data_IF_124866024144
#
_entry.id   IF_124866024144
#
_cell.length_a   1.000
_cell.length_b   1.000
_cell.length_c   1.000
_cell.angle_alpha   90.00
_cell.angle_beta   90.00
_cell.angle_gamma   90.00
#
_symmetry.space_group_name_H-M   'P 1'
#
loop_
_entity.id
_entity.type
_entity.pdbx_description
1 polymer ?
#
# COMPACT_ATOMS: atom_id res chain seq x y z
N UNK A 1 -15.66 1.42 -9.20
CA UNK A 1 -14.27 0.78 -8.59
C UNK A 1 -14.62 -0.31 -8.41
N UNK A 2 -13.51 -1.12 -9.16
CA UNK A 2 -13.34 -2.47 -9.70
C UNK A 2 -12.01 -3.28 -8.29
N UNK A 3 -12.93 -4.39 -7.89
CA UNK A 3 -12.40 -4.75 -6.26
C UNK A 3 -11.90 -6.69 -6.92
N UNK A 4 -10.90 -7.44 -7.15
CA UNK A 4 -10.68 -8.33 -7.31
C UNK A 4 -10.21 -8.98 -5.68
N UNK A 5 -11.20 -10.44 -5.50
CA UNK A 5 -11.59 -11.15 -4.55
C UNK A 5 -11.22 -12.15 -4.81
N UNK A 6 -9.83 -12.96 -3.99
CA UNK A 6 -9.09 -14.06 -4.02
C UNK A 6 -9.65 -15.07 -2.99
N UNK A 7 -10.20 -15.65 -3.17
CA UNK A 7 -10.33 -16.69 -1.54
C UNK A 7 -11.00 -17.97 -2.10
N UNK A 8 -10.39 -18.76 -1.33
CA UNK A 8 -11.24 -20.37 -1.78
C UNK A 8 -12.33 -20.80 -1.13
N UNK A 9 -12.34 -20.31 -0.04
CA UNK A 9 -13.61 -20.70 0.94
C UNK A 9 -15.01 -20.02 0.26
N UNK A 10 -15.60 -20.18 -0.47
CA UNK A 10 -17.17 -19.86 -1.12
C UNK A 10 -18.14 -18.96 -0.46
N UNK A 11 -18.38 -19.26 1.06
CA UNK A 11 -18.82 -18.28 1.92
C UNK A 11 -18.36 -17.02 2.10
N UNK A 12 -16.69 -17.22 2.36
CA UNK A 12 -16.44 -15.92 2.32
C UNK A 12 -16.12 -15.29 1.30
N UNK A 13 -15.77 -15.74 0.48
CA UNK A 13 -15.87 -15.24 -0.69
C UNK A 13 -17.13 -14.42 -1.25
N UNK A 14 -18.58 -15.05 -1.25
CA UNK A 14 -19.24 -14.46 -1.28
C UNK A 14 -19.86 -13.42 -0.34
N UNK A 15 -19.88 -13.51 1.33
CA UNK A 15 -19.44 -12.48 2.05
C UNK A 15 -19.22 -11.27 2.10
N UNK A 16 -17.77 -11.48 1.12
CA UNK A 16 -16.90 -10.36 0.80
C UNK A 16 -17.70 -9.84 -0.93
N UNK A 17 -18.21 -10.46 -1.21
CA UNK A 17 -18.60 -9.72 -2.79
C UNK A 17 -19.57 -9.05 -2.38
N UNK A 18 -20.71 -9.77 -1.60
CA UNK A 18 -22.16 -9.23 -1.38
C UNK A 18 -22.48 -7.83 -0.52
N UNK A 19 -21.08 -7.53 0.36
CA UNK A 19 -21.00 -6.81 1.33
C UNK A 19 -20.38 -5.14 0.41
N UNK A 20 -19.56 -5.66 -0.23
CA UNK A 20 -18.83 -4.23 -0.75
C UNK A 20 -19.54 -4.04 -2.32
N UNK A 21 -20.17 -4.76 -2.72
CA UNK A 21 -21.37 -4.73 -3.89
C UNK A 21 -22.37 -3.82 -3.44
N UNK A 22 -23.13 -3.95 -2.11
CA UNK A 22 -23.42 -3.32 -1.57
C UNK A 22 -23.58 -1.61 -1.54
N UNK A 23 -22.04 -1.49 -1.27
CA UNK A 23 -21.25 -0.28 -1.36
C UNK A 23 -21.06 0.43 -2.57
N UNK A 24 -21.51 -0.27 -3.75
CA UNK A 24 -21.26 0.23 -5.19
C UNK A 24 -20.18 -0.26 -5.41
N UNK A 25 -19.44 -1.17 -5.42
CA UNK A 25 -18.19 -1.56 -5.93
C UNK A 25 -18.43 -2.60 -7.11
N UNK A 26 -17.64 -2.63 -8.43
CA UNK A 26 -18.07 -4.05 -9.25
C UNK A 26 -16.60 -4.66 -8.55
N UNK A 27 -17.05 -6.14 -8.40
CA UNK A 27 -16.47 -7.57 -7.56
C UNK A 27 -16.06 -8.82 -8.53
N UNK A 28 -15.17 -8.63 -8.95
CA UNK A 28 -14.97 -10.62 -9.34
C UNK A 28 -13.73 -11.02 -8.79
N UNK A 29 -14.51 -12.14 -8.17
CA UNK A 29 -14.43 -13.33 -7.40
C UNK A 29 -13.48 -14.70 -7.85
N UNK A 30 -12.27 -15.02 -7.42
CA UNK A 30 -12.01 -16.14 -8.10
C UNK A 30 -10.95 -16.91 -6.59
N UNK A 31 -10.92 -18.74 -7.10
CA UNK A 31 -10.73 -19.09 -5.68
C UNK A 31 -9.11 -19.82 -6.08
N UNK A 32 -8.53 -19.39 -7.19
CA UNK A 32 -7.03 -19.47 -6.71
C UNK A 32 -5.91 -18.62 -7.22
N UNK A 33 -4.86 -19.09 -6.85
CA UNK A 33 -3.70 -18.02 -7.24
C UNK A 33 -3.48 -17.55 -8.69
N UNK A 34 -3.57 -18.70 -9.72
CA UNK A 34 -3.03 -18.43 -10.89
C UNK A 34 -4.40 -17.67 -11.56
N UNK A 35 -5.57 -18.04 -11.29
CA UNK A 35 -6.37 -17.29 -12.17
C UNK A 35 -6.96 -15.72 -11.41
N UNK A 36 -6.32 -15.42 -10.19
CA UNK A 36 -6.37 -14.40 -9.67
C UNK A 36 -5.29 -13.46 -11.01
N UNK A 37 -3.68 -13.67 -10.93
CA UNK A 37 -2.69 -13.40 -11.41
C UNK A 37 -3.09 -13.19 -12.92
N UNK A 38 -4.23 -13.97 -13.56
CA UNK A 38 -4.45 -13.78 -14.98
C UNK A 38 -5.71 -12.61 -15.25
N UNK A 39 -6.29 -12.63 -14.15
CA UNK A 39 -7.32 -11.17 -13.95
C UNK A 39 -7.04 -10.29 -13.64
N UNK A 40 -5.71 -10.27 -13.06
CA UNK A 40 -5.33 -8.89 -12.60
C UNK A 40 -4.59 -8.10 -13.57
N UNK A 41 -4.43 -8.68 -14.94
CA UNK A 41 -3.42 -8.09 -16.16
C UNK A 41 -4.65 -7.55 -17.01
N UNK A 42 -6.15 -8.47 -17.14
CA UNK A 42 -6.74 -8.01 -17.64
C UNK A 42 -7.72 -6.77 -17.22
N UNK A 43 -7.98 -7.06 -15.96
CA UNK A 43 -9.31 -6.20 -14.94
C UNK A 43 -8.77 -5.18 -14.71
N UNK A 44 -7.27 -5.03 -14.17
CA UNK A 44 -6.57 -3.96 -13.48
C UNK A 44 -7.69 -2.86 -12.33
N UNK A 45 -7.61 -4.23 -11.35
CA UNK A 45 -8.72 -3.74 -10.10
C UNK A 45 -8.03 -2.58 -9.68
N UNK A 46 -9.01 -1.85 -8.92
CA UNK A 46 -7.95 -0.68 -7.90
C UNK A 46 -7.42 -1.11 -6.34
N UNK A 47 -8.71 -2.60 -6.27
CA UNK A 47 -7.95 -3.40 -4.89
C UNK A 47 -8.11 -4.78 -5.30
N UNK A 48 -7.26 -5.59 -4.68
CA UNK A 48 -7.23 -6.94 -4.36
C UNK A 48 -6.95 -7.47 -3.34
N UNK A 49 -8.39 -8.29 -2.60
CA UNK A 49 -8.37 -8.78 -1.49
C UNK A 49 -8.24 -10.03 -1.75
N UNK A 50 -7.21 -10.55 -0.86
CA UNK A 50 -6.08 -11.94 -0.90
C UNK A 50 -6.27 -12.85 0.04
N UNK A 51 -6.33 -13.97 0.06
CA UNK A 51 -6.15 -14.68 0.86
C UNK A 51 -4.62 -14.95 0.96
N UNK A 52 -4.37 -15.28 2.71
CA UNK A 52 -2.83 -15.97 2.33
C UNK A 52 -2.69 -17.12 1.80
N UNK A 53 -3.93 -17.83 2.47
CA UNK A 53 -3.78 -19.56 2.71
C UNK A 53 -4.68 -20.08 1.31
N UNK A 54 -4.32 -19.71 0.08
CA UNK A 54 -4.60 -20.31 -1.26
C UNK A 54 -4.25 -21.58 -1.55
N UNK A 55 -4.97 -22.57 -2.17
CA UNK A 55 -4.61 -23.87 -3.12
C UNK A 55 -3.66 -23.36 -4.36
N UNK A 56 -2.51 -24.55 -3.46
CA UNK A 56 -1.35 -23.81 -5.82
C UNK A 56 -0.20 -23.30 -4.92
N UNK A 57 -0.93 -22.12 -5.37
CA UNK A 57 0.12 -20.50 -5.44
C UNK A 57 -0.30 -19.60 -3.82
N UNK A 58 0.26 -20.05 -3.21
CA UNK A 58 -0.03 -19.03 -2.06
C UNK A 58 -0.63 -17.66 -2.03
N UNK A 59 -1.16 -16.66 -1.23
CA UNK A 59 -1.58 -15.38 -1.64
C UNK A 59 0.07 -14.48 -1.09
N UNK A 60 1.30 -14.79 -0.87
CA UNK A 60 2.26 -14.07 -0.52
C UNK A 60 3.15 -14.20 -2.42
N UNK A 61 2.80 -15.49 -2.24
CA UNK A 61 3.93 -15.38 -4.23
C UNK A 61 2.67 -14.80 -4.70
N UNK A 62 1.42 -14.44 -5.06
CA UNK A 62 0.85 -13.83 -5.51
C UNK A 62 0.84 -13.03 -5.82
N UNK A 63 0.95 -12.13 -4.20
CA UNK A 63 1.22 -10.56 -3.84
C UNK A 63 2.39 -9.79 -4.44
N UNK A 64 4.07 -11.09 -4.12
CA UNK A 64 4.95 -10.45 -4.82
C UNK A 64 4.74 -10.44 -6.33
N UNK A 65 4.10 -11.62 -7.24
CA UNK A 65 4.48 -11.44 -8.69
C UNK A 65 3.29 -10.06 -9.07
N UNK A 66 2.42 -9.56 -8.57
CA UNK A 66 1.50 -8.24 -8.81
C UNK A 66 2.86 -7.34 -8.56
N UNK A 67 3.77 -7.54 -7.55
CA UNK A 67 4.12 -6.08 -7.30
C UNK A 67 5.59 -5.91 -8.33
N UNK A 68 6.20 -7.60 -8.78
CA UNK A 68 7.72 -7.04 -9.64
C UNK A 68 6.63 -6.68 -10.94
N UNK A 69 5.57 -7.03 -11.66
CA UNK A 69 5.01 -6.85 -12.73
C UNK A 69 3.88 -6.01 -12.57
N UNK A 70 4.06 -5.07 -12.35
CA UNK A 70 2.91 -4.35 -12.01
C UNK A 70 2.24 -3.68 -13.16
N UNK A 71 1.25 -3.68 -13.74
CA UNK A 71 -0.03 -3.36 -14.86
C UNK A 71 0.30 -1.67 -14.99
N UNK A 72 -0.32 -1.20 -15.59
CA UNK A 72 -0.60 -0.04 -15.91
C UNK A 72 -1.15 0.81 -14.75
N UNK A 73 -1.72 -0.27 -13.93
CA UNK A 73 -2.44 0.57 -12.42
C UNK A 73 -1.57 -0.17 -11.74
N UNK A 74 -1.25 0.38 -10.18
CA UNK A 74 -0.70 -0.31 -8.96
C UNK A 74 -2.26 -0.67 -8.01
N UNK A 75 -2.54 -1.75 -7.34
CA UNK A 75 -3.98 -2.06 -6.66
C UNK A 75 -3.25 -1.81 -5.71
N UNK A 76 -3.98 -1.27 -4.72
CA UNK A 76 -3.89 -1.73 -3.15
C UNK A 76 -4.11 -3.02 -3.16
N UNK A 77 -3.25 -4.07 -1.97
CA UNK A 77 -3.39 -5.04 -2.06
C UNK A 77 -3.78 -5.08 -0.55
N UNK A 78 -5.09 -5.93 0.49
CA UNK A 78 -5.52 -5.66 1.33
C UNK A 78 -5.19 -7.94 1.65
N UNK A 79 -4.44 -7.74 2.19
CA UNK A 79 -4.07 -9.44 2.64
C UNK A 79 -5.07 -9.99 3.69
N UNK A 80 -5.81 -10.93 3.64
CA UNK A 80 -6.67 -11.45 4.57
C UNK A 80 -5.55 -12.74 5.24
N UNK A 81 -6.16 -12.34 6.52
CA UNK A 81 -5.02 -13.75 7.17
C UNK A 81 -5.32 -14.48 8.64
N UNK A 82 -5.20 -15.02 9.00
CA UNK A 82 -5.63 -16.33 10.24
C UNK A 82 -5.35 -15.69 11.44
N UNK A 83 -6.12 -15.55 12.26
CA UNK A 83 -5.99 -15.35 13.68
C UNK A 83 -4.88 -15.92 14.43
N UNK A 84 -3.34 -15.37 14.52
CA UNK A 84 -3.14 -15.83 15.41
C UNK A 84 -0.78 -15.85 15.32
N UNK A 85 -1.16 -15.66 13.46
CA UNK A 85 0.45 -15.65 13.24
C UNK A 85 1.23 -14.35 12.99
N UNK A 86 1.41 -13.26 13.67
CA UNK A 86 1.96 -11.91 13.54
C UNK A 86 2.93 -11.92 13.00
N UNK A 87 3.77 -13.14 12.66
CA UNK A 87 4.39 -13.55 11.88
C UNK A 87 4.22 -12.99 9.91
N UNK A 88 2.68 -13.83 10.00
CA UNK A 88 2.38 -13.97 8.55
C UNK A 88 1.79 -12.29 8.32
N UNK A 89 1.20 -11.12 9.62
CA UNK A 89 1.45 -9.98 8.99
C UNK A 89 2.45 -9.19 8.68
N UNK A 90 3.53 -9.55 9.58
CA UNK A 90 5.06 -9.06 9.03
C UNK A 90 5.27 -9.45 7.65
N UNK A 91 5.67 -10.82 7.82
CA UNK A 91 5.61 -10.85 6.09
C UNK A 91 5.00 -10.42 5.00
N UNK A 92 3.90 -10.61 4.91
CA UNK A 92 2.84 -10.33 4.22
C UNK A 92 2.76 -8.71 3.86
N UNK A 93 3.09 -8.26 4.73
CA UNK A 93 3.41 -6.09 4.85
C UNK A 93 4.47 -6.38 4.15
N UNK A 94 5.38 -7.38 4.41
CA UNK A 94 7.25 -7.45 3.86
C UNK A 94 7.24 -7.17 2.27
N UNK A 95 6.21 -8.54 1.90
CA UNK A 95 5.78 -9.16 0.42
C UNK A 95 4.86 -7.88 -0.40
N UNK A 96 4.79 -6.81 -0.19
CA UNK A 96 3.68 -5.65 -1.07
C UNK A 96 2.48 -5.61 -0.24
N UNK A 97 1.99 -6.14 0.18
CA UNK A 97 0.39 -5.47 0.94
C UNK A 97 0.49 -4.47 1.92
N UNK A 98 -0.46 -3.57 1.39
CA UNK A 98 -0.74 -2.57 1.62
C UNK A 98 -1.39 -1.98 3.08
N UNK A 99 -2.54 -3.24 3.69
CA UNK A 99 -3.28 -3.73 4.65
C UNK A 99 -3.29 -5.12 4.98
N UNK A 100 -3.74 -5.34 5.81
CA UNK A 100 -4.29 -6.20 6.24
C UNK A 100 -5.46 -6.52 7.26
N UNK A 101 -6.13 -7.63 6.85
CA UNK A 101 -7.75 -8.03 7.36
C UNK A 101 -7.48 -9.49 8.37
N UNK A 102 -8.12 -9.64 9.77
CA UNK A 102 -7.76 -10.66 10.27
C UNK A 102 -9.48 -11.47 10.13
N UNK A 103 -8.81 -13.06 9.96
CA UNK A 103 -10.45 -13.85 10.05
C UNK A 103 -10.58 -14.53 11.59
N UNK A 104 -11.53 -14.20 12.06
CA UNK A 104 -12.95 -13.66 11.56
C UNK A 104 -13.08 -11.98 11.25
N UNK A 105 -13.71 -11.70 10.26
CA UNK A 105 -14.15 -10.08 10.34
C UNK A 105 -15.35 -9.97 10.50
N UNK A 106 -15.41 -8.14 10.62
CA UNK A 106 -16.68 -7.87 10.39
C UNK A 106 -16.65 -7.40 9.06
N UNK A 107 -17.79 -7.24 8.56
CA UNK A 107 -18.42 -6.30 7.18
C UNK A 107 -18.14 -5.12 7.48
N UNK A 108 -18.24 -4.88 8.64
CA UNK A 108 -18.06 -3.02 8.85
C UNK A 108 -16.64 -2.77 8.76
N UNK A 109 -15.66 -3.94 9.27
CA UNK A 109 -14.60 -3.28 9.35
C UNK A 109 -13.97 -3.61 7.65
N UNK A 110 -14.09 -4.88 7.06
CA UNK A 110 -13.93 -5.11 6.11
C UNK A 110 -14.36 -3.49 4.73
N UNK A 111 -15.38 -2.80 4.69
CA UNK A 111 -15.81 -1.27 4.05
C UNK A 111 -14.74 -0.12 4.55
N UNK A 112 -14.95 -0.61 5.89
CA UNK A 112 -13.71 0.75 6.41
C UNK A 112 -12.15 0.37 5.91
N UNK A 113 -11.84 -0.77 5.81
CA UNK A 113 -10.51 -0.92 4.97
C UNK A 113 -10.33 -0.68 3.89
N UNK A 114 -11.39 -0.81 2.77
CA UNK A 114 -11.51 -0.87 1.33
C UNK A 114 -11.52 0.68 1.41
N UNK A 115 -12.39 1.12 2.02
CA UNK A 115 -12.43 2.47 1.15
C UNK A 115 -11.47 3.53 1.98
N UNK A 116 -10.78 3.28 3.11
CA UNK A 116 -9.75 3.94 3.40
C UNK A 116 -8.54 3.84 2.30
N UNK A 117 -8.38 2.34 2.12
CA UNK A 117 -7.11 2.29 0.85
C UNK A 117 -7.89 3.13 -0.79
N UNK A 118 -8.69 3.20 -0.55
CA UNK A 118 -9.41 4.31 -2.05
C UNK A 118 -9.49 5.39 -1.89
N UNK A 119 -9.95 6.09 -0.84
CA UNK A 119 -10.30 7.33 -0.39
C UNK A 119 -8.92 8.65 -0.78
N UNK A 120 -7.73 8.05 -1.29
CA UNK A 120 -6.54 8.53 -1.80
C UNK A 120 -6.81 8.60 -3.41
N UNK A 121 -7.47 7.83 -4.21
CA UNK A 121 -7.55 8.48 -5.47
C UNK A 121 -8.23 9.29 -5.85
N UNK A 122 -9.35 10.28 -4.69
CA UNK A 122 -9.98 10.75 -5.31
C UNK A 122 -10.01 12.51 -4.25
N UNK A 123 -8.75 12.47 -4.33
CA UNK A 123 -8.28 13.86 -2.73
C UNK A 123 -7.69 14.90 -4.12
N UNK A 124 -7.52 14.84 -5.64
CA UNK A 124 -7.20 15.73 -6.47
C UNK A 124 -7.67 16.58 -6.63
N UNK A 125 -8.02 17.30 -6.65
CA UNK A 125 -8.90 18.52 -7.27
C UNK A 125 -8.11 19.94 -7.61
N UNK A 126 -7.62 19.94 -8.73
CA UNK A 126 -7.39 21.13 -9.76
C UNK A 126 -6.29 22.17 -9.01
N UNK A 127 -4.72 21.72 -9.02
CA UNK A 127 -3.93 22.18 -8.61
C UNK A 127 -2.42 20.96 -9.14
N UNK A 128 -1.99 21.39 -9.81
CA UNK A 128 -0.58 20.23 -9.95
C UNK A 128 0.37 20.76 -8.97
N UNK A 129 0.58 19.45 -8.03
CA UNK A 129 1.43 19.70 -7.00
C UNK A 129 2.86 18.71 -7.36
N UNK A 130 3.98 19.65 -7.45
CA UNK A 130 4.85 19.01 -7.44
C UNK A 130 5.32 19.51 -5.97
N UNK A 131 6.51 18.42 -5.70
CA UNK A 131 7.38 18.86 -4.69
C UNK A 131 8.28 19.00 -4.92
N UNK A 132 9.45 19.65 -4.92
CA UNK A 132 10.63 18.68 -4.90
C UNK A 132 11.94 19.66 -3.97
N UNK A 133 12.89 18.65 -3.82
CA UNK A 133 13.95 19.14 -2.86
C UNK A 133 14.72 18.93 -3.57
N UNK A 134 16.39 18.76 -2.81
CA UNK A 134 17.47 18.24 -3.43
C UNK A 134 17.62 17.15 -4.34
N UNK A 135 17.58 15.76 -3.80
CA UNK A 135 17.46 15.11 -4.72
C UNK A 135 16.22 13.91 -4.73
N UNK A 136 14.76 14.58 -4.50
CA UNK A 136 13.35 14.34 -5.04
C UNK A 136 12.69 15.42 -6.24
N UNK A 137 12.10 14.65 -7.07
CA UNK A 137 10.80 15.37 -7.58
C UNK A 137 10.01 14.12 -7.42
N UNK A 138 8.41 14.92 -6.95
CA UNK A 138 7.84 14.21 -6.78
C UNK A 138 6.11 14.66 -7.11
N UNK A 139 5.43 14.24 -8.13
CA UNK A 139 4.90 14.90 -9.03
C UNK A 139 3.17 14.35 -8.51
N UNK A 140 2.44 14.78 -7.62
CA UNK A 140 1.11 14.10 -7.25
C UNK A 140 0.21 14.12 -8.12
N UNK A 141 0.07 14.98 -9.11
CA UNK A 141 -1.19 14.42 -10.27
C UNK A 141 -0.66 13.60 -10.87
N UNK A 142 0.70 13.80 -11.87
CA UNK A 142 1.12 12.12 -12.31
C UNK A 142 1.20 10.98 -11.94
N UNK A 143 1.00 10.65 -10.36
CA UNK A 143 1.68 9.63 -9.11
C UNK A 143 3.26 9.12 -9.83
N UNK A 144 4.24 10.08 -9.84
CA UNK A 144 5.19 10.05 -10.10
C UNK A 144 6.74 10.63 -9.31
N UNK A 145 7.55 9.65 -9.22
CA UNK A 145 8.29 9.96 -8.59
C UNK A 145 10.00 9.77 -9.04
N UNK A 146 10.93 11.08 -8.99
CA UNK A 146 12.21 10.34 -9.16
C UNK A 146 13.35 10.83 -8.64
N UNK A 147 14.64 10.35 -8.59
CA UNK A 147 15.65 10.88 -7.47
C UNK A 147 16.67 11.48 -8.49
N UNK A 148 17.55 12.61 -8.26
CA UNK A 148 18.38 13.50 -9.08
C UNK A 148 19.58 12.39 -8.19
N UNK A 149 20.62 11.76 -9.08
CA UNK A 149 21.39 11.28 -9.08
C UNK A 149 22.69 12.76 -9.50
N UNK A 150 24.01 12.38 -8.14
CA UNK A 150 25.71 13.11 -8.35
C UNK A 150 25.67 13.66 -9.58
N UNK A 151 25.38 12.46 -10.69
CA UNK A 151 25.90 12.59 -12.03
C UNK A 151 24.70 13.71 -12.75
N UNK A 152 23.93 14.21 -12.34
CA UNK A 152 22.97 15.26 -12.54
C UNK A 152 21.92 14.81 -13.46
N UNK A 153 21.95 12.62 -13.75
CA UNK A 153 20.51 12.07 -14.20
C UNK A 153 19.47 12.16 -13.01
N UNK A 154 18.27 11.82 -13.50
CA UNK A 154 17.12 11.88 -12.63
C UNK A 154 16.64 10.76 -12.95
N UNK A 155 16.76 9.38 -11.99
CA UNK A 155 16.23 8.22 -12.11
C UNK A 155 15.02 8.18 -11.49
N UNK A 156 13.88 7.03 -11.90
CA UNK A 156 12.45 7.01 -11.75
C UNK A 156 12.30 6.03 -10.50
N UNK A 157 11.50 6.33 -9.60
CA UNK A 157 11.46 5.94 -8.51
C UNK A 157 10.34 4.55 -8.69
N UNK A 158 10.51 3.26 -8.70
CA UNK A 158 9.30 2.35 -8.73
C UNK A 158 9.15 2.24 -7.11
N UNK A 159 7.95 2.82 -7.44
CA UNK A 159 7.04 2.74 -5.75
C UNK A 159 5.89 2.55 -6.22
N UNK A 160 5.65 1.55 -4.57
CA UNK A 160 3.59 0.99 -4.33
C UNK A 160 2.94 2.42 -4.26
N UNK A 161 1.35 2.42 -4.85
CA UNK A 161 0.67 3.39 -4.50
C UNK A 161 0.98 4.07 -3.13
N UNK A 162 1.10 2.90 -2.04
CA UNK A 162 1.10 3.84 -0.71
C UNK A 162 3.01 4.10 -0.13
N UNK A 163 3.83 3.93 -0.73
CA UNK A 163 4.96 4.21 -0.57
C UNK A 163 5.58 5.78 -1.18
N UNK A 164 4.64 5.80 -2.60
CA UNK A 164 4.48 7.09 -3.29
C UNK A 164 3.64 7.99 -2.17
N UNK A 165 2.64 7.65 -1.46
CA UNK A 165 1.72 8.41 -0.52
C UNK A 165 2.63 8.75 0.42
N UNK A 166 3.30 8.05 1.41
CA UNK A 166 4.02 8.15 2.37
C UNK A 166 5.40 8.83 2.14
N UNK A 167 6.29 8.78 1.01
CA UNK A 167 7.12 10.08 0.30
C UNK A 167 6.55 11.24 0.06
N UNK A 168 5.52 11.79 -0.63
CA UNK A 168 4.70 12.84 -0.80
C UNK A 168 4.30 13.45 0.45
N UNK A 169 4.14 12.65 1.33
CA UNK A 169 3.63 13.19 2.71
C UNK A 169 4.80 13.76 3.61
N UNK A 170 6.05 12.95 3.54
CA UNK A 170 7.24 13.26 3.69
C UNK A 170 7.62 14.84 3.46
N UNK A 171 7.66 14.42 1.97
CA UNK A 171 8.34 15.75 1.39
C UNK A 171 7.51 17.14 1.10
N UNK A 172 6.23 16.51 1.55
CA UNK A 172 4.80 18.08 1.78
C UNK A 172 5.74 19.12 2.79
N UNK A 173 6.78 18.08 3.69
CA UNK A 173 6.97 19.35 5.21
C UNK A 173 8.34 18.36 5.47
N UNK A 174 9.43 18.96 4.69
CA UNK A 174 10.96 18.57 5.04
C UNK A 174 10.79 19.35 6.11
N UNK A 175 11.67 18.27 7.46
CA UNK A 175 11.52 18.46 8.82
C UNK A 175 10.57 18.11 9.63
N UNK A 176 9.39 17.82 9.53
CA UNK A 176 8.14 17.81 10.31
C UNK A 176 8.50 16.27 10.83
N UNK A 177 8.53 16.09 11.96
CA UNK A 177 8.59 15.04 12.87
C UNK A 177 6.71 14.58 12.41
N UNK A 178 6.54 13.51 12.43
CA UNK A 178 5.37 12.33 11.84
C UNK A 178 5.58 11.75 13.11
N UNK A 179 4.63 11.28 13.88
CA UNK A 179 3.78 9.80 14.93
C UNK A 179 2.98 9.17 13.87
N UNK A 180 3.37 8.27 14.80
CA UNK A 180 2.76 6.93 13.17
C UNK A 180 1.06 7.13 13.56
N UNK A 181 0.30 7.47 14.38
CA UNK A 181 -1.01 7.79 14.10
C UNK A 181 -1.24 9.03 13.54
N UNK A 182 -0.31 9.98 13.35
CA UNK A 182 -0.52 10.76 11.98
C UNK A 182 -0.31 10.48 10.90
N UNK A 183 0.80 9.37 10.41
CA UNK A 183 0.79 8.72 9.32
C UNK A 183 -0.35 7.71 9.16
N UNK A 184 -0.73 7.62 9.81
CA UNK A 184 -2.01 6.69 9.49
C UNK A 184 -3.27 7.18 9.24
N UNK A 185 -3.45 8.25 9.58
CA UNK A 185 -4.64 9.21 9.53
C UNK A 185 -4.34 9.83 8.74
N UNK A 186 -3.19 10.18 8.05
CA UNK A 186 -2.74 11.05 6.52
C UNK A 186 -3.35 9.84 5.46
N UNK A 187 -2.50 8.31 5.85
CA UNK A 187 -2.31 7.10 5.03
C UNK A 187 -3.45 6.10 4.50
N UNK A 188 -4.24 6.23 5.73
CA UNK A 188 -5.42 4.85 6.04
C UNK A 188 -6.67 5.60 6.13
N UNK A 189 -6.40 6.96 7.25
CA UNK A 189 -7.28 7.73 7.25
C UNK A 189 -7.61 7.64 9.22
N UNK A 190 -8.91 8.25 9.50
CA UNK A 190 -9.09 8.01 11.17
C UNK A 190 -9.95 7.15 11.49
N UNK A 191 -10.53 6.03 10.24
CA UNK A 191 -11.17 5.04 10.05
C UNK A 191 -10.13 3.54 10.42
N UNK A 192 -8.72 3.53 10.49
CA UNK A 192 -7.90 2.38 10.41
C UNK A 192 -8.32 2.03 11.85
N UNK A 193 -8.59 0.38 11.90
CA UNK A 193 -8.22 0.04 13.36
C UNK A 193 -7.44 -1.05 13.33
N UNK A 194 -6.57 -0.92 12.21
CA UNK A 194 -5.23 -1.88 12.36
C UNK A 194 -3.93 -1.32 13.40
N UNK A 195 -2.91 -2.01 13.67
CA UNK A 195 -1.76 -2.27 14.35
C UNK A 195 -0.89 -0.66 13.62
N UNK A 196 -0.29 0.30 14.73
CA UNK A 196 0.30 1.14 13.90
C UNK A 196 1.83 0.90 13.72
N UNK A 197 2.34 -0.28 13.95
CA UNK A 197 3.06 -1.16 13.00
C UNK A 197 3.72 -0.90 11.79
N UNK A 198 1.81 -1.16 11.12
CA UNK A 198 1.74 -1.22 9.62
C UNK A 198 2.66 0.17 8.85
N UNK A 199 2.66 1.01 9.49
CA UNK A 199 3.88 2.14 9.14
C UNK A 199 5.48 2.12 9.65
N UNK A 200 5.50 1.15 9.67
CA UNK A 200 7.66 0.91 10.42
C UNK A 200 7.47 -0.37 8.75
N UNK A 201 6.63 -0.80 9.15
CA UNK A 201 6.86 -1.32 7.55
C UNK A 201 6.99 -1.05 6.45
N UNK A 202 6.13 0.08 6.01
CA UNK A 202 5.98 0.97 4.54
C UNK A 202 7.01 1.66 5.15
N UNK A 203 7.69 2.73 6.22
CA UNK A 203 8.62 2.89 6.05
C UNK A 203 10.29 2.53 5.64
N UNK A 204 9.85 1.08 6.15
CA UNK A 204 11.17 -0.15 5.72
C UNK A 204 11.61 -0.15 4.34
N UNK A 205 10.27 -0.38 3.80
CA UNK A 205 10.00 -0.68 2.35
C UNK A 205 10.68 0.33 1.79
N UNK A 206 10.07 1.77 2.00
CA UNK A 206 10.33 3.19 1.53
C UNK A 206 11.68 3.53 1.28
N UNK A 207 12.63 3.36 2.43
CA UNK A 207 13.92 3.15 2.74
C UNK A 207 14.46 2.64 1.43
N UNK A 208 14.74 1.06 1.61
CA UNK A 208 15.04 0.17 0.53
C UNK A 208 14.80 0.74 -0.75
N UNK A 209 14.35 1.25 -1.32
CA UNK A 209 13.85 2.42 -2.55
C UNK A 209 14.35 3.47 -3.14
N UNK A 210 14.47 4.38 -1.90
CA UNK A 210 15.44 5.92 -1.82
C UNK A 210 16.45 5.97 -1.19
N UNK A 211 16.74 4.82 -0.16
CA UNK A 211 17.86 5.43 0.61
C UNK A 211 19.33 4.61 0.12
N UNK A 212 20.65 5.40 0.17
CA UNK A 212 21.66 4.38 -0.74
C UNK A 212 22.15 3.60 -0.08
N UNK A 213 22.19 3.73 1.82
CA UNK A 213 22.08 2.59 2.56
C UNK A 213 20.85 2.95 4.04
N UNK A 214 19.46 1.92 3.41
CA UNK A 214 18.38 1.29 4.35
C UNK A 214 18.65 0.73 5.68
N UNK A 215 19.77 1.02 6.12
CA UNK A 215 19.99 0.13 7.64
C UNK A 215 20.71 1.64 7.82
N UNK A 216 21.29 2.72 7.41
CA UNK A 216 21.43 3.82 7.94
C UNK A 216 21.10 4.98 6.91
N UNK A 217 19.56 5.29 7.41
CA UNK A 217 19.22 6.00 6.25
C UNK A 217 19.59 7.50 6.84
N UNK A 218 19.47 8.06 5.61
CA UNK A 218 19.95 9.88 5.38
C UNK A 218 18.63 10.60 4.98
N UNK A 219 17.24 9.92 4.42
CA UNK A 219 16.16 10.65 3.87
C UNK A 219 15.13 10.70 5.18
N UNK A 220 14.72 9.55 5.63
CA UNK A 220 13.74 9.17 6.15
C UNK A 220 14.26 8.81 7.34
N UNK A 221 14.68 9.73 8.46
CA UNK A 221 15.00 9.53 9.80
C UNK A 221 14.05 9.05 10.84
N UNK A 222 14.37 8.10 11.61
CA UNK A 222 13.86 7.44 12.85
C UNK A 222 13.89 8.77 13.84
N UNK A 223 13.10 9.47 14.57
CA UNK A 223 13.16 9.94 15.92
C UNK A 223 12.00 9.20 16.76
N UNK A 224 13.45 9.00 18.28
CA UNK A 224 13.35 7.43 18.83
C UNK A 224 12.25 8.12 19.76
N UNK A 225 11.19 6.94 20.17
CA UNK A 225 10.18 7.37 20.56
C UNK A 225 8.98 8.47 20.16
N UNK A 226 9.02 8.94 18.90
CA UNK A 226 8.30 10.09 18.59
C UNK A 226 7.54 9.17 17.09
N UNK A 227 8.45 8.87 16.06
CA UNK A 227 7.88 8.59 14.82
C UNK A 227 9.34 8.67 14.14
N UNK A 228 9.16 9.55 12.57
CA UNK A 228 9.84 9.90 11.32
C UNK A 228 9.79 11.15 10.83
N UNK A 229 10.77 11.59 10.59
CA UNK A 229 10.83 12.75 9.58
C UNK A 229 12.00 12.11 8.17
N UNK A 230 11.26 12.88 6.88
CA UNK A 230 12.43 13.51 5.89
C UNK A 230 13.93 14.85 6.25
N UNK A 231 14.13 14.68 5.56
CA UNK A 231 15.32 15.45 5.63
C UNK A 231 15.61 15.16 4.59
N UNK A 232 16.10 15.54 3.37
CA UNK A 232 17.02 16.20 2.76
C UNK A 232 17.00 17.44 2.28
N UNK A 233 18.05 18.27 2.69
CA UNK A 233 18.51 19.61 2.77
C UNK A 233 20.00 19.59 2.40
N UNK A 234 21.00 20.15 1.75
CA UNK A 234 22.32 20.89 1.84
C UNK A 234 22.77 20.79 2.79
#
# INVERSE_FOLDING_TARGET
MDILIVEDEAEIAKLIQLTLEREGFTCYSYRDGLAALQAFQTQQPDVIILDLMLPGLDGLEVCARIRQKPGPKDPYILMLTAKGEEIDRVIGLSTGADDYLVKPFSPTELVARVRALLRRSLRHGGQSLVYRTQHFTVDVDQHTASRQLDSGESEPLDLTTLEFNLLATFISQPGRVWNRTQLIDKLWGNDFFGDERVVDTHVARLRKKIEPDSSNPTFVKTVIGVGYKFEDTP
#
